data_IF_142652371208
#
_entry.id   IF_142652371208
#
_cell.length_a   1.000
_cell.length_b   1.000
_cell.length_c   1.000
_cell.angle_alpha   90.00
_cell.angle_beta   90.00
_cell.angle_gamma   90.00
#
_symmetry.space_group_name_H-M   'P 1'
#
loop_
_entity.id
_entity.type
_entity.pdbx_description
1 polymer ?
#
# COMPACT_ATOMS: atom_id res chain seq x y z
N UNK A 1 -15.87 -25.13 -20.32
CA UNK A 1 -16.19 -23.46 -19.86
C UNK A 1 -15.33 -22.92 -21.23
N UNK A 2 -15.79 -22.29 -21.97
CA UNK A 2 -15.12 -21.76 -23.15
C UNK A 2 -14.25 -21.11 -23.14
N UNK A 3 -12.90 -21.07 -23.37
CA UNK A 3 -11.49 -19.99 -23.36
C UNK A 3 -11.67 -18.88 -23.62
N UNK A 4 -12.89 -18.38 -23.97
CA UNK A 4 -13.54 -17.08 -24.47
C UNK A 4 -14.13 -16.45 -23.34
N UNK A 5 -14.68 -17.22 -22.54
CA UNK A 5 -15.32 -16.52 -21.24
C UNK A 5 -14.16 -16.42 -20.11
N UNK A 6 -13.02 -17.38 -19.82
CA UNK A 6 -11.62 -17.23 -18.89
C UNK A 6 -11.14 -15.65 -19.24
N UNK A 7 -10.72 -15.74 -20.84
CA UNK A 7 -10.13 -14.28 -20.89
C UNK A 7 -11.20 -13.26 -20.76
N UNK A 8 -12.92 -13.23 -20.89
CA UNK A 8 -13.12 -12.14 -20.68
C UNK A 8 -13.33 -11.77 -19.21
N UNK A 9 -13.25 -13.03 -18.49
CA UNK A 9 -13.20 -12.63 -17.13
C UNK A 9 -11.65 -12.48 -16.68
N UNK A 10 -10.85 -12.50 -16.99
CA UNK A 10 -9.60 -12.37 -16.71
C UNK A 10 -9.16 -10.36 -16.97
N UNK A 11 -9.74 -10.32 -18.58
CA UNK A 11 -9.72 -8.89 -19.02
C UNK A 11 -10.57 -7.75 -17.87
N UNK A 12 -11.80 -8.50 -17.81
CA UNK A 12 -12.71 -7.71 -16.56
C UNK A 12 -12.05 -7.81 -15.18
N UNK A 13 -11.11 -8.69 -14.73
CA UNK A 13 -10.99 -8.37 -13.49
C UNK A 13 -9.63 -7.27 -13.40
N UNK A 14 -8.84 -7.53 -14.82
CA UNK A 14 -7.93 -6.08 -14.73
C UNK A 14 -7.91 -4.99 -15.11
N UNK A 15 -9.43 -4.87 -15.42
CA UNK A 15 -9.85 -3.41 -15.52
C UNK A 15 -10.58 -2.83 -14.27
N UNK A 16 -10.96 -3.96 -13.04
CA UNK A 16 -11.53 -3.61 -11.67
C UNK A 16 -10.31 -2.86 -11.13
N UNK A 17 -8.65 -3.51 -11.27
CA UNK A 17 -7.98 -3.20 -10.76
C UNK A 17 -6.99 -1.85 -10.92
N UNK A 18 -7.99 -0.86 -11.83
CA UNK A 18 -7.46 0.37 -12.39
C UNK A 18 -8.64 1.32 -12.04
N UNK A 19 -9.34 1.20 -10.89
CA UNK A 19 -10.35 1.87 -10.96
C UNK A 19 -10.10 1.91 -8.99
N UNK A 20 -9.05 1.86 -8.58
CA UNK A 20 -8.75 2.10 -6.85
C UNK A 20 -7.76 3.10 -6.70
N UNK A 21 -7.21 3.42 -7.89
CA UNK A 21 -6.11 4.73 -7.47
C UNK A 21 -6.88 6.03 -6.59
N UNK A 22 -7.15 5.88 -5.52
CA UNK A 22 -7.70 6.95 -4.22
C UNK A 22 -7.07 7.26 -3.85
N UNK A 23 -6.58 8.36 -3.34
CA UNK A 23 -5.57 8.46 -2.61
C UNK A 23 -5.81 8.14 -1.18
N UNK A 24 -4.78 7.19 -0.52
CA UNK A 24 -4.83 6.79 0.47
C UNK A 24 -4.72 7.61 1.88
N UNK A 25 -4.00 9.54 1.26
CA UNK A 25 -3.46 10.16 2.53
C UNK A 25 -4.47 11.65 2.39
N UNK A 26 -4.62 12.46 3.34
CA UNK A 26 -4.85 13.64 3.23
C UNK A 26 -3.97 14.40 3.99
N UNK A 27 -2.73 14.44 3.67
CA UNK A 27 -1.75 15.34 4.88
C UNK A 27 -1.02 16.31 3.95
N UNK A 28 -1.12 17.65 4.00
CA UNK A 28 -0.42 18.40 3.56
C UNK A 28 1.70 17.73 3.23
N UNK A 29 2.04 16.84 4.30
CA UNK A 29 3.34 16.68 4.47
C UNK A 29 3.59 15.62 3.45
N UNK A 30 2.52 14.86 2.86
CA UNK A 30 2.96 14.29 1.66
C UNK A 30 3.62 14.62 0.34
N UNK A 31 3.27 15.88 0.37
CA UNK A 31 3.69 17.07 -0.56
C UNK A 31 5.47 16.91 -1.06
N UNK A 32 6.49 16.31 0.19
CA UNK A 32 7.62 16.00 0.19
C UNK A 32 8.13 14.63 0.24
N UNK A 33 9.71 14.45 -0.63
CA UNK A 33 10.07 13.39 -0.34
C UNK A 33 9.30 12.65 -1.23
N UNK A 34 9.42 11.51 -0.78
CA UNK A 34 8.69 10.28 -1.52
C UNK A 34 6.78 9.77 -0.93
N UNK A 35 5.80 11.13 -0.36
CA UNK A 35 5.21 11.00 0.51
C UNK A 35 5.13 10.55 1.87
N UNK A 36 4.18 9.92 2.32
CA UNK A 36 3.61 9.54 3.21
C UNK A 36 4.17 7.51 3.20
N UNK A 37 5.36 7.06 3.98
CA UNK A 37 5.26 5.58 3.48
C UNK A 37 4.41 4.64 4.00
N UNK A 38 4.21 4.12 3.44
CA UNK A 38 2.87 2.54 3.99
C UNK A 38 3.93 1.73 4.88
N UNK A 39 2.92 1.25 5.22
CA UNK A 39 2.82 -0.25 6.56
C UNK A 39 3.29 -1.39 5.66
N UNK A 40 4.46 -1.92 6.00
CA UNK A 40 4.93 -2.93 4.97
C UNK A 40 4.11 -4.86 5.93
N UNK A 41 3.33 -4.44 7.16
CA UNK A 41 2.74 -5.49 7.27
C UNK A 41 1.27 -6.31 7.03
N UNK A 42 1.38 -7.04 7.37
CA UNK A 42 0.46 -8.05 6.63
C UNK A 42 -1.09 -8.81 7.50
N UNK A 43 -2.12 -8.88 7.59
CA UNK A 43 -2.94 -9.50 8.38
C UNK A 43 -2.47 -8.98 9.76
N UNK A 44 -2.58 -9.98 10.46
CA UNK A 44 -2.03 -10.07 11.52
C UNK A 44 -0.99 -9.31 12.29
N UNK A 45 -0.06 -9.59 11.78
CA UNK A 45 1.21 -8.46 12.37
C UNK A 45 0.74 -6.87 12.40
N UNK A 46 -0.59 -6.31 10.94
CA UNK A 46 -0.85 -4.93 11.28
C UNK A 46 -1.83 -4.69 12.57
N UNK A 47 -2.71 -5.89 12.85
CA UNK A 47 -3.12 -5.87 13.99
C UNK A 47 -2.59 -5.76 15.12
N UNK A 48 -1.49 -6.26 15.28
CA UNK A 48 -0.07 -5.93 16.56
C UNK A 48 0.33 -4.80 16.08
N UNK A 49 0.35 -3.84 15.49
CA UNK A 49 1.42 -2.44 15.79
C UNK A 49 2.30 -2.73 14.66
N UNK A 50 2.37 -3.93 13.63
CA UNK A 50 3.56 -4.14 12.52
C UNK A 50 4.40 -4.73 12.91
N UNK A 51 4.37 -5.66 14.09
CA UNK A 51 5.71 -7.17 14.29
C UNK A 51 5.26 -7.74 13.19
N UNK A 52 6.70 -7.68 12.66
CA UNK A 52 6.91 -8.46 11.13
C UNK A 52 8.25 -8.86 11.24
N UNK A 53 9.24 -8.01 11.28
CA UNK A 53 10.75 -8.40 11.20
C UNK A 53 11.55 -10.06 12.37
N UNK A 54 11.12 -10.08 12.81
CA UNK A 54 10.74 -11.31 13.87
C UNK A 54 9.58 -11.91 14.01
N UNK A 55 8.44 -12.44 13.20
CA UNK A 55 7.65 -13.20 13.29
C UNK A 55 7.88 -14.15 12.13
N UNK A 56 7.91 -15.20 12.15
CA UNK A 56 8.04 -16.48 11.61
C UNK A 56 7.32 -17.41 12.10
N UNK A 57 6.13 -17.44 10.73
CA UNK A 57 4.50 -17.97 10.72
C UNK A 57 4.73 -18.74 9.22
N UNK A 58 4.14 -19.88 9.09
CA UNK A 58 3.92 -20.72 7.86
C UNK A 58 2.03 -20.12 7.49
N UNK A 59 1.57 -19.83 8.48
CA UNK A 59 0.47 -19.36 8.15
C UNK A 59 -0.17 -17.94 7.83
N UNK A 60 0.73 -17.39 7.33
CA UNK A 60 0.46 -15.82 7.11
C UNK A 60 1.33 -15.61 6.04
N UNK A 61 1.40 -14.63 5.06
CA UNK A 61 2.43 -14.18 4.51
C UNK A 61 3.35 -12.84 5.17
N UNK A 62 4.51 -12.74 4.98
CA UNK A 62 5.05 -11.64 6.05
C UNK A 62 6.26 -11.36 4.77
N UNK A 63 5.73 -10.34 4.20
CA UNK A 63 7.47 -10.04 3.24
C UNK A 63 8.43 -9.14 4.13
N UNK A 64 7.97 -8.69 5.02
CA UNK A 64 9.07 -7.85 5.96
C UNK A 64 10.24 -8.66 6.32
N UNK A 65 9.91 -9.83 6.43
CA UNK A 65 10.75 -11.89 6.70
C UNK A 65 10.70 -12.53 6.04
N UNK A 66 11.61 -12.45 4.78
CA UNK A 66 11.49 -13.25 4.06
C UNK A 66 12.22 -14.83 4.25
N UNK A 67 12.98 -15.09 5.04
CA UNK A 67 13.13 -15.96 5.73
C UNK A 67 11.63 -17.00 6.16
N UNK A 68 10.91 -16.40 7.00
CA UNK A 68 9.22 -16.94 7.34
C UNK A 68 8.73 -17.56 6.05
N UNK A 69 9.25 -17.54 5.05
CA UNK A 69 8.43 -17.99 3.47
C UNK A 69 8.76 -19.49 4.17
N UNK A 70 9.80 -19.99 4.03
CA UNK A 70 10.41 -21.45 4.28
C UNK A 70 9.54 -22.27 5.84
N UNK A 71 8.72 -21.43 6.01
CA UNK A 71 8.05 -21.91 7.38
C UNK A 71 6.71 -22.61 6.88
N UNK A 72 6.30 -22.52 5.40
CA UNK A 72 4.98 -22.95 4.70
C UNK A 72 5.27 -24.35 4.88
N UNK A 73 4.32 -25.27 5.08
CA UNK A 73 3.63 -26.27 5.08
C UNK A 73 3.55 -27.45 3.47
N UNK A 74 3.73 -28.22 3.43
CA UNK A 74 4.00 -29.17 2.08
C UNK A 74 2.30 -28.99 1.51
N UNK A 75 1.67 -28.71 0.74
CA UNK A 75 1.01 -29.06 -0.52
C UNK A 75 0.02 -27.42 0.12
N UNK A 76 0.19 -26.22 0.67
CA UNK A 76 -0.07 -25.23 1.40
C UNK A 76 0.06 -23.83 0.21
N UNK A 77 -0.97 -23.51 -0.03
CA UNK A 77 -1.41 -22.04 -1.00
C UNK A 77 -1.71 -21.27 -0.43
N UNK A 78 -1.12 -19.55 0.30
CA UNK A 78 -1.28 -19.22 1.11
C UNK A 78 -1.90 -17.76 -0.09
N UNK A 79 -2.84 -17.14 0.42
CA UNK A 79 -3.05 -15.62 -0.50
C UNK A 79 -3.78 -15.09 0.42
N UNK A 80 -3.56 -13.81 0.40
CA UNK A 80 -3.79 -12.70 1.37
C UNK A 80 -3.87 -11.27 0.50
N UNK A 81 -4.48 -10.47 1.01
CA UNK A 81 -5.09 -9.31 0.36
C UNK A 81 -5.50 -9.03 1.78
N UNK A 82 -5.16 -7.36 1.87
CA UNK A 82 -5.51 -6.26 2.75
C UNK A 82 -6.13 -5.04 2.22
N UNK A 83 -7.21 -4.44 2.35
CA UNK A 83 -8.10 -2.51 2.34
C UNK A 83 -8.03 -2.46 3.50
N UNK A 84 -7.84 -1.43 3.49
CA UNK A 84 -7.85 0.21 4.94
C UNK A 84 -9.08 0.72 4.50
N UNK A 85 -10.29 1.60 5.14
CA UNK A 85 -11.12 1.89 5.15
C UNK A 85 -10.60 3.01 6.31
N UNK A 86 -10.41 4.20 5.86
CA UNK A 86 -10.23 5.05 6.82
C UNK A 86 -11.49 6.47 6.79
N UNK A 87 -11.80 6.81 7.54
CA UNK A 87 -13.01 7.52 8.15
C UNK A 87 -12.24 8.71 9.31
N UNK A 88 -11.53 10.01 8.75
CA UNK A 88 -10.80 10.69 9.80
C UNK A 88 -11.59 12.07 9.59
N UNK A 89 -11.81 12.72 10.73
CA UNK A 89 -12.43 14.05 11.22
C UNK A 89 -11.71 15.36 11.53
N UNK A 90 -11.16 15.69 10.50
CA UNK A 90 -10.29 16.91 11.16
C UNK A 90 -11.37 18.68 12.15
N UNK A 91 -10.80 18.59 12.26
CA UNK A 91 -11.47 20.16 13.58
C UNK A 91 -10.30 20.79 13.47
N UNK A 92 -10.66 22.46 13.31
CA UNK A 92 -9.41 23.54 12.99
C UNK A 92 -10.83 24.89 13.24
N UNK A 93 -9.80 25.48 14.12
CA UNK A 93 -10.80 26.80 14.34
C UNK A 93 -12.44 26.71 14.33
N UNK A 94 -13.15 25.60 15.30
CA UNK A 94 -14.71 25.57 14.91
C UNK A 94 -15.09 24.54 13.75
N UNK A 95 -14.15 24.79 12.49
CA UNK A 95 -14.67 24.11 11.38
C UNK A 95 -14.38 22.49 11.65
N UNK A 96 -15.25 21.71 11.02
CA UNK A 96 -15.00 20.28 10.94
C UNK A 96 -15.14 20.09 9.52
N UNK A 97 -14.18 18.66 9.05
CA UNK A 97 -13.94 18.41 8.21
C UNK A 97 -14.03 16.85 8.17
N UNK A 98 -15.03 16.35 6.82
CA UNK A 98 -14.72 14.77 7.04
C UNK A 98 -13.72 14.37 5.98
N UNK A 99 -12.89 13.26 6.18
CA UNK A 99 -12.20 12.86 4.97
C UNK A 99 -12.14 10.94 4.85
N UNK A 100 -13.14 11.26 3.98
CA UNK A 100 -12.94 9.22 3.73
C UNK A 100 -12.06 8.49 2.76
N UNK A 101 -11.36 7.60 2.89
CA UNK A 101 -10.27 7.22 2.09
C UNK A 101 -10.14 5.51 1.64
N UNK A 102 -10.11 5.45 0.94
CA UNK A 102 -10.32 3.40 0.73
C UNK A 102 -8.75 3.56 -0.29
N UNK A 103 -8.00 2.14 0.86
CA UNK A 103 -6.66 2.21 -0.26
C UNK A 103 -6.56 0.08 -0.22
N UNK A 104 -6.62 0.14 -1.39
CA UNK A 104 -5.39 -1.65 -1.00
C UNK A 104 -4.19 -1.42 -0.54
N UNK A 105 -4.37 -2.40 0.38
CA UNK A 105 -2.86 -2.54 1.42
C UNK A 105 -1.87 -3.49 1.01
N UNK A 106 -2.72 -4.10 0.00
CA UNK A 106 -1.38 -5.59 -0.21
C UNK A 106 -2.34 -6.80 -0.69
N UNK A 107 -1.48 -7.23 -1.70
CA UNK A 107 -2.07 -8.54 -2.44
C UNK A 107 -0.77 -9.41 -2.05
N UNK A 108 -0.87 -10.41 -1.93
CA UNK A 108 0.45 -11.36 -1.40
C UNK A 108 -0.01 -12.80 -1.84
N UNK A 109 0.82 -13.72 -2.51
CA UNK A 109 0.97 -14.84 -2.61
C UNK A 109 1.64 -15.89 -1.58
N UNK A 110 2.22 -16.62 -1.31
CA UNK A 110 3.32 -17.53 -0.70
C UNK A 110 3.01 -19.74 -0.78
N UNK A 111 3.75 -20.20 -1.33
CA UNK A 111 3.72 -21.62 -1.39
C UNK A 111 5.04 -22.11 -1.02
N UNK A 112 4.98 -23.15 -1.01
CA UNK A 112 6.07 -24.09 -0.75
C UNK A 112 6.75 -24.51 -2.44
N UNK A 113 7.95 -24.43 -2.17
CA UNK A 113 8.39 -24.89 -3.63
C UNK A 113 9.09 -26.22 -3.31
N UNK A 114 9.96 -26.59 -2.59
CA UNK A 114 10.66 -27.86 -2.28
C UNK A 114 10.35 -27.65 -0.42
N UNK A 115 11.30 -28.80 -0.35
CA UNK A 115 11.50 -29.04 1.51
C UNK A 115 12.48 -28.10 2.25
N UNK A 116 11.83 -27.26 3.14
CA UNK A 116 12.93 -25.67 3.09
C UNK A 116 12.91 -24.74 2.59
N UNK A 117 12.35 -24.73 1.16
CA UNK A 117 12.22 -23.61 0.23
C UNK A 117 10.65 -22.93 -0.08
N UNK A 118 10.38 -22.38 0.30
CA UNK A 118 9.58 -21.09 0.48
C UNK A 118 9.54 -19.95 -1.25
N UNK A 119 8.27 -19.73 -1.58
CA UNK A 119 8.83 -18.46 -2.49
C UNK A 119 7.46 -17.78 -1.81
N UNK A 120 7.28 -16.13 -2.29
CA UNK A 120 6.08 -15.33 -2.14
C UNK A 120 6.48 -13.74 -3.23
N UNK A 121 5.35 -13.79 -3.49
CA UNK A 121 5.17 -12.72 -4.34
C UNK A 121 3.84 -11.75 -4.26
N UNK A 122 4.02 -10.60 -4.02
CA UNK A 122 3.25 -9.71 -3.99
C UNK A 122 3.06 -8.38 -4.99
N UNK A 123 2.11 -7.86 -4.23
CA UNK A 123 2.06 -6.11 -4.53
C UNK A 123 1.48 -5.61 -3.62
N UNK A 124 2.00 -4.26 -3.19
CA UNK A 124 1.73 -3.37 -2.14
C UNK A 124 1.99 -1.73 -2.41
N UNK A 125 1.15 -1.04 -1.89
CA UNK A 125 1.82 0.26 -2.02
C UNK A 125 3.25 0.61 -0.88
N UNK A 126 4.37 1.32 -1.53
CA UNK A 126 5.80 1.61 -1.08
C UNK A 126 5.08 3.13 0.10
N UNK A 127 4.36 4.05 -0.76
CA UNK A 127 4.58 5.35 -0.08
C UNK A 127 2.73 6.06 -1.09
N UNK A 128 2.02 6.88 -0.50
CA UNK A 128 1.15 7.24 -0.81
C UNK A 128 1.19 9.07 -0.66
N UNK A 129 1.01 9.35 -1.51
CA UNK A 129 0.80 10.98 -1.80
C UNK A 129 -0.90 11.69 -2.31
N UNK A 130 -1.36 12.57 -1.16
CA UNK A 130 -2.75 12.98 -1.37
C UNK A 130 -2.38 14.09 -0.30
N UNK A 131 -2.50 15.19 -1.21
CA UNK A 131 -2.88 16.71 -0.45
C UNK A 131 -4.19 17.57 -1.32
N UNK A 132 -4.83 18.13 -0.92
CA UNK A 132 -5.39 19.38 -1.41
C UNK A 132 -4.76 20.80 -0.44
N UNK A 133 -4.79 21.81 -1.54
CA UNK A 133 -4.33 22.65 -0.44
C UNK A 133 -4.81 24.02 -1.07
N UNK A 134 -5.26 25.02 -0.13
CA UNK A 134 -5.52 26.39 -0.86
C UNK A 134 -5.10 27.74 -0.20
N UNK A 135 -4.43 28.53 -0.57
CA UNK A 135 -4.00 29.89 -0.28
C UNK A 135 -4.69 30.82 -0.69
N UNK A 136 -5.31 31.74 -0.24
CA UNK A 136 -5.29 33.13 -0.43
C UNK A 136 -4.16 34.25 -0.14
N UNK A 137 -3.80 34.79 -1.33
CA UNK A 137 -2.64 35.57 -0.81
C UNK A 137 -3.42 36.68 -1.60
N UNK A 138 -3.30 38.02 -1.06
CA UNK A 138 -3.84 39.72 -1.84
C UNK A 138 -2.55 39.78 -2.46
N UNK A 139 -2.34 40.39 -3.91
CA UNK A 139 -2.25 41.03 -4.90
C UNK A 139 -2.22 42.27 -5.21
N UNK A 140 -2.86 43.00 -4.56
CA UNK A 140 -2.95 44.26 -4.93
C UNK A 140 -4.51 44.58 -4.67
N UNK A 141 -4.78 46.33 -4.57
CA UNK A 141 -5.96 47.09 -3.90
C UNK A 141 -6.43 47.08 -5.44
N UNK A 142 -7.87 46.88 -6.14
CA UNK A 142 -8.02 48.04 -7.34
C UNK A 142 -8.14 49.71 -6.69
N UNK A 143 -8.80 50.01 -7.99
CA UNK A 143 -8.76 51.66 -8.00
C UNK A 143 -9.90 52.05 -6.94
N UNK A 144 -10.84 51.17 -6.56
CA UNK A 144 -11.94 51.69 -5.25
C UNK A 144 -11.45 51.32 -4.13
N UNK A 145 -10.53 50.51 -4.07
CA UNK A 145 -9.74 50.71 -2.97
C UNK A 145 -10.03 48.89 -2.63
N UNK A 146 -11.31 47.93 -3.03
CA UNK A 146 -11.23 46.64 -2.50
C UNK A 146 -9.59 45.90 -2.63
N UNK A 147 -9.33 44.88 -1.77
CA UNK A 147 -8.58 43.97 -1.87
C UNK A 147 -8.88 43.23 -2.50
N UNK A 148 -7.50 43.10 -4.14
CA UNK A 148 -7.86 42.07 -4.82
C UNK A 148 -6.80 40.64 -4.20
N UNK A 149 -7.67 39.49 -3.80
CA UNK A 149 -7.62 37.89 -4.14
C UNK A 149 -6.61 37.31 -4.88
N UNK A 150 -5.59 36.43 -4.60
CA UNK A 150 -5.10 35.46 -5.62
C UNK A 150 -5.64 33.96 -4.89
N UNK A 151 -6.43 33.03 -5.19
CA UNK A 151 -6.35 31.86 -4.48
C UNK A 151 -4.83 31.10 -5.24
N UNK A 152 -4.33 30.49 -4.62
CA UNK A 152 -2.87 29.64 -4.76
C UNK A 152 -3.63 28.13 -4.76
N UNK A 153 -3.89 27.38 -5.21
CA UNK A 153 -4.53 26.09 -5.08
C UNK A 153 -2.87 25.07 -5.47
N UNK A 154 -2.23 24.36 -4.70
CA UNK A 154 -2.19 22.88 -4.91
C UNK A 154 -3.07 21.48 -4.40
N UNK A 155 -2.68 20.83 -5.66
CA UNK A 155 -3.07 19.34 -5.70
C UNK A 155 -2.06 18.60 -5.83
N UNK A 156 -1.80 17.30 -5.50
CA UNK A 156 -1.35 16.67 -5.62
C UNK A 156 -2.10 14.69 -5.21
N UNK A 157 -1.78 13.92 -5.61
CA UNK A 157 -2.29 12.62 -5.80
C UNK A 157 -1.50 11.69 -6.55
N UNK A 158 -1.22 10.15 -5.75
CA UNK A 158 -0.30 9.53 -6.22
C UNK A 158 0.19 8.76 -5.40
N UNK A 159 2.08 7.89 -5.71
CA UNK A 159 2.38 7.44 -4.85
C UNK A 159 3.24 6.15 -5.57
N UNK A 160 4.01 5.80 -4.85
CA UNK A 160 4.54 4.44 -5.23
C UNK A 160 4.45 3.38 -5.06
N UNK A 161 4.37 2.04 -5.32
CA UNK A 161 3.79 1.02 -5.94
C UNK A 161 5.24 0.01 -5.62
N UNK A 162 5.32 -1.31 -5.29
CA UNK A 162 6.16 -2.15 -4.87
C UNK A 162 5.80 -3.04 -5.57
N UNK A 163 6.09 -3.98 -6.55
CA UNK A 163 5.71 -5.42 -6.49
C UNK A 163 6.82 -6.06 -5.98
N UNK A 164 7.07 -6.89 -5.24
CA UNK A 164 8.08 -8.01 -4.84
C UNK A 164 8.28 -9.46 -5.35
N UNK A 165 9.01 -10.02 -5.15
CA UNK A 165 9.04 -11.36 -5.42
C UNK A 165 10.40 -12.16 -4.58
N UNK A 166 10.09 -13.10 -3.68
CA UNK A 166 11.24 -13.29 -2.61
C UNK A 166 11.16 -14.67 -1.85
N UNK A 167 12.24 -15.27 -1.83
CA UNK A 167 12.88 -16.85 -1.37
C UNK A 167 13.20 -16.73 -0.23
N UNK A 168 12.45 -17.52 0.70
CA UNK A 168 13.29 -18.22 1.93
C UNK A 168 13.64 -19.68 2.25
N UNK A 169 14.85 -19.85 2.73
CA UNK A 169 15.53 -21.20 2.75
C UNK A 169 16.00 -21.67 4.16
N UNK A 170 15.60 -23.09 4.45
CA UNK A 170 15.90 -23.55 6.03
C UNK A 170 17.38 -23.78 5.80
N UNK A 171 18.38 -23.41 6.11
CA UNK A 171 19.77 -23.44 6.09
C UNK A 171 19.93 -24.88 7.00
N UNK A 172 19.35 -24.64 7.98
CA UNK A 172 20.01 -25.40 9.66
C UNK A 172 18.43 -25.74 10.08
N UNK A 173 17.75 -26.74 10.66
CA UNK A 173 16.97 -27.11 11.72
C UNK A 173 16.33 -25.56 12.42
N UNK A 174 17.81 -24.74 12.71
CA UNK A 174 17.13 -23.71 13.53
C UNK A 174 17.82 -22.26 13.20
N UNK A 175 17.88 -21.93 11.30
CA UNK A 175 18.32 -21.15 11.08
C UNK A 175 17.94 -20.89 9.29
N UNK A 176 16.89 -20.26 9.50
CA UNK A 176 16.48 -19.55 8.25
C UNK A 176 17.03 -18.10 7.31
N UNK A 177 17.63 -18.43 5.84
CA UNK A 177 17.82 -17.32 5.43
C UNK A 177 16.58 -16.97 4.20
N UNK A 178 16.81 -15.23 3.61
CA UNK A 178 15.67 -14.95 2.92
C UNK A 178 15.72 -13.89 2.59
N UNK A 179 15.33 -13.62 1.27
CA UNK A 179 15.95 -12.23 0.25
C UNK A 179 14.62 -12.24 -0.46
N UNK A 180 14.27 -10.42 -0.47
CA UNK A 180 13.07 -10.29 -1.63
C UNK A 180 13.80 -9.54 -2.49
N UNK A 181 13.22 -9.43 -3.76
CA UNK A 181 13.87 -8.50 -4.82
C UNK A 181 12.56 -7.68 -4.95
N UNK A 182 12.71 -6.54 -4.91
CA UNK A 182 11.11 -5.40 -5.36
C UNK A 182 12.10 -4.54 -6.75
N UNK A 183 10.83 -4.27 -7.18
CA UNK A 183 10.52 -3.47 -7.66
C UNK A 183 9.61 -2.16 -7.51
N UNK A 184 10.03 -0.92 -7.51
CA UNK A 184 9.27 0.19 -7.47
C UNK A 184 8.85 0.99 -8.36
N UNK A 185 7.68 1.42 -8.87
CA UNK A 185 7.38 2.52 -9.61
C UNK A 185 6.15 3.17 -9.49
N UNK A 186 5.79 4.32 -9.94
CA UNK A 186 4.80 5.46 -9.60
C UNK A 186 4.88 6.90 -10.22
#
# INVERSE_FOLDING_TARGET
>A
MSYKRLINCCVLTFFVLTAVAQSGSNSPYTRYGYGQLSDQSFGNSKAMGGIAYGLRNGLQVNAANPASYSAVDSLTFLFDAGMTLQNANFKENGIKTNAKNSTLDYIAMQFRLFEGLGMSAGFLPYSTVGYNMSKSKQIGTDPYGNNIQALESYYGDGGLQQVFVGLGYNVFKNLSVGANISYLYG
#
